data_IF_804143203009
#
_entry.id   IF_804143203009
#
_cell.length_a   1.000
_cell.length_b   1.000
_cell.length_c   1.000
_cell.angle_alpha   90.00
_cell.angle_beta   90.00
_cell.angle_gamma   90.00
#
_symmetry.space_group_name_H-M   'P 1'
#
loop_
_entity.id
_entity.type
_entity.pdbx_description
1 polymer ?
#
# COMPACT_ATOMS: atom_id res chain seq x y z
N UNK A 1 -27.52 -17.11 -36.74
CA UNK A 1 -26.39 -17.36 -37.12
C UNK A 1 -26.63 -15.96 -38.35
N UNK A 2 -25.87 -15.07 -38.13
CA UNK A 2 -25.89 -13.55 -39.06
C UNK A 2 -24.79 -13.09 -38.30
N UNK A 3 -23.63 -13.61 -39.87
CA UNK A 3 -22.28 -12.70 -39.51
C UNK A 3 -22.44 -11.45 -40.93
N UNK A 4 -22.38 -9.77 -40.09
CA UNK A 4 -22.29 -9.30 -40.39
C UNK A 4 -20.29 -8.92 -41.07
N UNK A 5 -20.17 -9.11 -42.74
CA UNK A 5 -19.58 -9.03 -43.34
C UNK A 5 -19.10 -7.58 -43.62
N UNK A 6 -18.81 -6.51 -43.30
CA UNK A 6 -19.08 -5.07 -43.80
C UNK A 6 -18.15 -5.88 -45.22
N UNK A 7 -18.43 -4.71 -46.12
CA UNK A 7 -17.65 -4.82 -47.20
C UNK A 7 -15.87 -3.79 -46.89
N UNK A 8 -15.25 -4.00 -47.41
CA UNK A 8 -14.06 -3.90 -47.19
C UNK A 8 -14.30 -2.45 -47.85
N UNK A 9 -14.11 -1.36 -47.05
CA UNK A 9 -14.23 0.40 -47.38
C UNK A 9 -13.03 0.76 -48.08
N UNK A 10 -13.30 0.36 -49.68
CA UNK A 10 -12.44 0.82 -50.55
C UNK A 10 -12.42 2.35 -50.48
N UNK A 11 -11.97 2.70 -48.95
CA UNK A 11 -11.44 4.12 -49.16
C UNK A 11 -10.09 4.52 -49.29
N UNK A 12 -9.58 4.57 -50.62
CA UNK A 12 -7.78 4.99 -50.49
C UNK A 12 -8.16 6.16 -50.27
N UNK A 13 -8.16 6.82 -49.19
CA UNK A 13 -7.89 7.98 -48.36
C UNK A 13 -6.26 8.19 -47.87
N UNK A 14 -5.74 8.73 -49.06
CA UNK A 14 -4.07 8.84 -48.86
C UNK A 14 -3.64 9.32 -47.67
N UNK A 15 -3.64 7.97 -46.60
CA UNK A 15 -2.51 8.62 -45.87
C UNK A 15 -1.64 8.56 -45.74
N UNK A 16 -0.75 9.50 -45.10
CA UNK A 16 0.93 9.79 -45.50
C UNK A 16 1.65 8.88 -45.19
N UNK A 17 2.40 7.86 -45.74
CA UNK A 17 2.75 6.69 -45.36
C UNK A 17 3.97 6.86 -44.19
N UNK A 18 3.88 6.77 -43.56
CA UNK A 18 4.62 6.59 -41.86
C UNK A 18 6.49 6.03 -42.03
N UNK A 19 7.06 6.38 -42.28
CA UNK A 19 8.16 5.70 -41.96
C UNK A 19 7.77 4.18 -40.94
N UNK A 20 7.00 3.98 -40.18
CA UNK A 20 6.98 3.17 -39.22
C UNK A 20 6.07 1.74 -39.34
N UNK A 21 5.23 2.50 -40.87
CA UNK A 21 4.98 1.10 -41.84
C UNK A 21 5.85 -0.02 -42.71
N UNK A 22 7.09 0.14 -42.34
CA UNK A 22 8.13 -0.50 -43.09
C UNK A 22 8.95 -1.15 -42.01
N UNK A 23 8.54 -0.86 -40.64
CA UNK A 23 9.75 -1.30 -39.72
C UNK A 23 9.81 -3.04 -39.97
N UNK A 24 9.49 -3.62 -40.30
CA UNK A 24 9.66 -5.25 -40.54
C UNK A 24 10.15 -5.24 -42.64
N UNK A 25 10.37 -4.67 -42.81
CA UNK A 25 10.64 -4.51 -44.20
C UNK A 25 11.69 -3.50 -44.60
N UNK A 26 12.30 -2.94 -44.17
CA UNK A 26 12.87 -2.06 -44.10
C UNK A 26 13.82 -1.57 -45.23
N UNK A 27 14.23 -2.26 -46.61
CA UNK A 27 14.60 -2.41 -47.52
C UNK A 27 13.38 -2.06 -48.17
N UNK A 28 12.39 -1.89 -48.48
CA UNK A 28 11.15 -1.61 -49.15
C UNK A 28 10.59 -0.15 -48.79
N UNK A 29 11.14 0.75 -47.70
CA UNK A 29 11.76 1.93 -47.79
C UNK A 29 11.40 3.06 -48.52
N UNK A 30 10.56 3.35 -49.44
CA UNK A 30 10.64 4.52 -50.42
C UNK A 30 10.95 5.67 -49.67
N UNK A 31 11.68 6.06 -50.92
CA UNK A 31 13.33 7.09 -50.69
C UNK A 31 13.19 8.39 -50.76
N UNK A 32 11.89 8.59 -50.95
CA UNK A 32 10.59 9.81 -51.10
C UNK A 32 9.92 10.23 -49.70
N UNK A 33 9.79 9.34 -48.80
CA UNK A 33 8.86 9.08 -47.66
C UNK A 33 9.31 10.75 -46.89
N UNK A 34 8.45 11.57 -46.95
CA UNK A 34 8.22 12.37 -46.00
C UNK A 34 8.57 12.58 -44.40
N UNK A 35 9.33 12.12 -44.06
CA UNK A 35 9.09 12.01 -42.56
C UNK A 35 10.49 12.18 -41.80
N UNK A 36 11.31 13.23 -41.38
CA UNK A 36 12.36 12.48 -40.77
C UNK A 36 12.06 12.11 -39.03
N UNK A 37 12.11 11.04 -38.81
CA UNK A 37 11.85 10.25 -37.47
C UNK A 37 13.18 10.63 -36.22
N UNK A 38 12.14 11.59 -35.45
CA UNK A 38 13.04 11.92 -34.52
C UNK A 38 13.07 11.14 -33.25
N UNK A 39 14.33 10.68 -33.77
CA UNK A 39 15.16 9.66 -32.63
C UNK A 39 15.65 10.60 -31.88
N UNK A 40 15.55 9.74 -30.63
CA UNK A 40 16.72 10.71 -29.11
C UNK A 40 16.94 9.66 -28.70
N UNK A 41 18.39 9.83 -28.33
CA UNK A 41 18.73 9.13 -26.61
C UNK A 41 19.51 9.66 -26.05
N UNK A 42 18.99 9.64 -25.11
CA UNK A 42 18.84 10.68 -23.59
C UNK A 42 19.63 9.55 -22.55
N UNK A 43 20.56 10.25 -21.63
CA UNK A 43 21.11 9.54 -20.55
C UNK A 43 20.94 10.06 -19.32
N UNK A 44 20.87 9.36 -18.23
CA UNK A 44 20.09 9.68 -17.25
C UNK A 44 20.91 8.89 -15.97
N UNK A 45 21.53 9.47 -14.79
CA UNK A 45 22.07 8.63 -13.94
C UNK A 45 20.53 8.43 -12.97
N UNK A 46 20.79 6.62 -12.71
CA UNK A 46 19.37 6.15 -12.26
C UNK A 46 18.80 5.92 -13.13
N UNK A 47 17.68 4.87 -12.32
CA UNK A 47 16.56 4.34 -12.99
C UNK A 47 15.21 5.55 -12.91
N UNK A 48 14.89 6.15 -11.75
CA UNK A 48 14.10 7.10 -11.14
C UNK A 48 14.17 8.06 -12.32
N UNK A 49 15.48 8.82 -12.42
CA UNK A 49 15.76 9.90 -13.33
C UNK A 49 15.83 9.55 -14.53
N UNK A 50 15.86 8.57 -15.15
CA UNK A 50 15.31 8.22 -16.23
C UNK A 50 13.43 8.30 -16.61
N UNK A 51 13.16 7.79 -15.54
CA UNK A 51 11.57 8.29 -15.73
C UNK A 51 11.13 9.55 -15.74
N UNK A 52 11.97 10.26 -15.03
CA UNK A 52 11.07 11.94 -14.35
C UNK A 52 11.81 12.69 -15.86
N UNK A 53 12.89 12.66 -16.82
CA UNK A 53 13.64 12.78 -17.77
C UNK A 53 12.55 12.45 -18.94
N UNK A 54 11.69 11.16 -18.57
CA UNK A 54 10.84 11.37 -20.04
C UNK A 54 9.77 12.16 -19.73
N UNK A 55 9.04 12.17 -18.61
CA UNK A 55 7.64 12.80 -18.09
C UNK A 55 8.08 14.87 -17.72
N UNK A 56 9.68 14.87 -17.85
CA UNK A 56 9.88 16.22 -18.31
C UNK A 56 9.72 16.80 -19.30
N UNK A 57 10.31 15.60 -20.08
CA UNK A 57 10.12 15.75 -21.80
C UNK A 57 8.62 16.06 -22.39
N UNK A 58 8.18 15.09 -21.92
CA UNK A 58 6.43 15.26 -22.34
C UNK A 58 5.75 16.41 -22.13
N UNK A 59 6.08 17.16 -20.64
CA UNK A 59 5.33 18.34 -20.35
C UNK A 59 6.06 19.56 -21.12
N UNK A 60 7.53 19.44 -21.25
CA UNK A 60 7.86 20.38 -21.75
C UNK A 60 7.85 20.75 -23.25
N UNK A 61 7.66 19.48 -23.85
CA UNK A 61 7.10 19.89 -25.45
C UNK A 61 5.45 19.68 -25.50
N UNK A 62 4.83 19.97 -24.33
CA UNK A 62 3.18 20.03 -24.33
C UNK A 62 2.78 18.52 -24.88
N UNK A 63 3.35 17.40 -24.78
CA UNK A 63 2.80 16.30 -25.92
C UNK A 63 1.46 15.80 -25.09
N UNK A 64 0.26 15.71 -25.56
CA UNK A 64 -0.67 14.90 -25.25
C UNK A 64 -0.47 13.49 -24.87
N UNK A 65 -1.07 13.55 -23.54
CA UNK A 65 -0.79 11.93 -22.61
C UNK A 65 -1.88 10.52 -23.71
N UNK A 66 -2.43 11.32 -24.52
CA UNK A 66 -3.28 9.88 -25.14
C UNK A 66 -2.18 9.86 -26.43
N UNK A 67 -1.20 9.95 -26.81
CA UNK A 67 -0.55 10.04 -28.00
C UNK A 67 0.96 9.66 -27.53
N UNK A 68 1.11 9.32 -26.19
CA UNK A 68 2.37 8.68 -25.69
C UNK A 68 2.09 7.04 -24.91
N UNK A 69 3.12 6.31 -25.71
CA UNK A 69 3.28 4.83 -25.05
C UNK A 69 4.60 4.69 -24.50
N UNK A 70 5.01 4.12 -23.04
CA UNK A 70 6.19 3.88 -22.42
C UNK A 70 6.34 2.61 -22.33
N UNK A 71 7.35 2.36 -23.06
CA UNK A 71 8.01 0.53 -23.36
C UNK A 71 8.99 0.68 -22.44
N UNK A 72 9.21 -0.49 -21.23
CA UNK A 72 10.19 -1.04 -20.72
C UNK A 72 10.16 -2.58 -20.20
N UNK A 73 11.50 -3.34 -20.19
CA UNK A 73 11.99 -4.50 -20.83
C UNK A 73 11.51 -5.24 -19.05
N UNK A 74 11.59 -3.94 -18.03
CA UNK A 74 11.42 -4.82 -16.79
C UNK A 74 10.23 -3.71 -15.81
N UNK A 75 9.22 -4.34 -15.81
CA UNK A 75 8.38 -3.56 -14.80
C UNK A 75 8.64 -2.63 -13.40
N UNK A 76 9.11 -3.61 -12.82
CA UNK A 76 9.34 -2.91 -11.16
C UNK A 76 11.23 -2.59 -11.67
N UNK A 77 11.58 -1.68 -11.53
CA UNK A 77 10.77 -0.44 -10.50
C UNK A 77 10.39 0.78 -11.32
N UNK A 78 10.02 1.27 -12.70
CA UNK A 78 9.65 1.74 -13.45
C UNK A 78 7.98 2.17 -13.57
N UNK A 79 7.28 0.83 -13.48
CA UNK A 79 6.04 1.08 -13.05
C UNK A 79 5.56 1.68 -11.58
N UNK A 80 6.77 1.82 -11.15
CA UNK A 80 6.14 2.49 -9.49
C UNK A 80 6.41 3.82 -9.72
N UNK A 81 7.90 4.18 -10.40
CA UNK A 81 8.27 5.37 -10.29
C UNK A 81 7.49 6.13 -10.62
N UNK A 82 6.72 5.49 -12.30
CA UNK A 82 5.83 6.39 -13.20
C UNK A 82 4.41 6.38 -12.14
N UNK A 83 3.87 5.56 -11.37
CA UNK A 83 2.77 5.28 -10.49
C UNK A 83 2.93 6.64 -9.37
N UNK A 84 4.26 6.48 -9.12
CA UNK A 84 4.48 7.64 -8.03
C UNK A 84 4.47 9.13 -8.89
N UNK A 85 5.07 9.63 -9.82
CA UNK A 85 5.06 10.82 -10.78
C UNK A 85 3.86 10.94 -10.65
N UNK A 86 2.91 10.37 -11.43
CA UNK A 86 1.58 10.06 -12.17
C UNK A 86 0.75 10.62 -11.16
N UNK A 87 0.70 10.35 -9.35
CA UNK A 87 0.41 10.55 -8.47
C UNK A 87 0.62 11.81 -7.69
N UNK A 88 2.07 12.34 -8.12
CA UNK A 88 2.81 13.59 -7.70
C UNK A 88 2.17 14.62 -8.80
N UNK A 89 1.90 14.60 -9.87
CA UNK A 89 1.43 15.61 -10.92
C UNK A 89 -0.04 15.74 -11.09
N UNK A 90 -0.35 14.52 -10.51
CA UNK A 90 -1.60 14.51 -10.74
C UNK A 90 -2.21 14.21 -12.49
N UNK A 91 -1.62 13.74 -13.11
CA UNK A 91 -1.58 13.27 -14.49
C UNK A 91 -2.06 11.39 -14.71
N UNK A 92 -2.93 11.19 -15.52
CA UNK A 92 -3.24 9.85 -15.77
C UNK A 92 -2.25 9.01 -16.29
N UNK A 93 -2.77 8.02 -16.33
CA UNK A 93 -1.50 6.89 -16.70
C UNK A 93 -1.74 5.23 -16.43
N UNK A 94 -1.93 4.58 -17.85
CA UNK A 94 -2.70 3.21 -17.55
C UNK A 94 -1.72 2.36 -17.56
N UNK A 95 -1.40 1.06 -16.90
CA UNK A 95 -0.39 -0.02 -16.87
C UNK A 95 -0.80 -0.97 -17.63
N UNK A 96 -0.10 -1.27 -18.63
CA UNK A 96 -1.06 -2.69 -19.39
C UNK A 96 -0.72 -3.95 -18.53
N UNK A 97 0.58 -3.96 -18.10
CA UNK A 97 0.92 -4.79 -16.53
C UNK A 97 0.27 -4.84 -15.39
N UNK A 98 -0.28 -3.85 -15.06
CA UNK A 98 -1.09 -3.54 -14.02
C UNK A 98 -0.21 -2.91 -13.13
N UNK A 99 0.15 -2.01 -11.56
CA UNK A 99 0.81 -2.07 -10.47
C UNK A 99 0.77 -2.88 -9.38
N UNK A 100 1.92 -2.54 -8.26
CA UNK A 100 2.32 -4.29 -7.45
C UNK A 100 0.61 -3.15 -6.33
N UNK A 101 0.03 -4.22 -6.03
CA UNK A 101 -0.66 -4.52 -4.95
C UNK A 101 0.06 -3.33 -3.50
N UNK A 102 0.62 -3.76 -3.28
CA UNK A 102 1.85 -3.02 -2.20
C UNK A 102 1.65 -1.78 -2.17
N UNK A 103 0.81 -1.15 -3.22
CA UNK A 103 0.49 0.37 -3.06
C UNK A 103 -0.71 0.69 -1.97
N UNK A 104 -1.49 -0.36 -2.17
CA UNK A 104 -2.60 -0.43 -1.11
C UNK A 104 -2.68 -0.37 0.08
N UNK A 105 -3.44 0.21 0.72
CA UNK A 105 -3.25 0.46 2.39
C UNK A 105 -4.06 -1.44 2.79
N UNK A 106 -4.61 -2.54 2.49
CA UNK A 106 -4.74 -3.77 3.35
C UNK A 106 -3.42 -4.41 2.66
N UNK A 107 -2.59 -4.33 1.65
CA UNK A 107 -1.94 -4.94 1.18
C UNK A 107 -0.46 -4.95 2.22
N UNK A 108 -0.28 -3.29 2.50
CA UNK A 108 0.92 -3.27 3.22
C UNK A 108 0.62 -3.47 4.49
N UNK A 109 -0.37 -3.26 5.28
CA UNK A 109 -0.70 -4.05 6.38
C UNK A 109 -0.43 -5.92 6.21
N UNK A 110 -1.36 -6.14 5.52
CA UNK A 110 -0.86 -7.81 5.05
C UNK A 110 0.58 -8.08 5.26
N UNK A 111 1.59 -7.49 4.97
CA UNK A 111 2.68 -7.63 4.44
C UNK A 111 3.49 -7.08 5.99
N UNK A 112 3.39 -6.39 6.62
CA UNK A 112 3.68 -5.70 7.89
C UNK A 112 3.29 -7.12 9.24
N UNK A 113 1.85 -7.78 9.30
CA UNK A 113 1.60 -8.80 9.90
C UNK A 113 2.31 -9.67 9.75
N UNK A 114 2.68 -10.40 8.40
CA UNK A 114 3.70 -11.42 7.89
C UNK A 114 4.88 -11.14 8.62
N UNK A 115 5.52 -10.22 8.66
CA UNK A 115 6.69 -9.70 9.10
C UNK A 115 6.67 -9.21 10.43
N UNK A 116 5.28 -9.34 11.26
CA UNK A 116 4.83 -9.42 12.37
C UNK A 116 5.12 -10.89 13.20
N UNK A 117 4.35 -11.43 12.50
CA UNK A 117 4.55 -12.81 12.43
C UNK A 117 5.64 -13.60 12.69
N UNK A 118 7.09 -13.55 11.25
CA UNK A 118 8.12 -13.79 11.64
C UNK A 118 9.34 -13.41 11.85
N UNK A 119 9.16 -12.28 12.66
CA UNK A 119 9.79 -11.99 13.52
C UNK A 119 9.13 -12.17 15.35
N UNK A 120 8.61 -12.94 15.17
CA UNK A 120 8.04 -13.77 16.50
C UNK A 120 7.54 -12.73 17.25
N UNK A 121 6.83 -12.34 16.77
CA UNK A 121 5.46 -11.04 17.42
C UNK A 121 6.80 -9.69 18.26
N UNK A 122 7.39 -9.57 17.51
CA UNK A 122 8.36 -8.59 18.09
C UNK A 122 7.44 -6.90 18.03
N UNK A 123 7.87 -5.83 19.47
CA UNK A 123 7.34 -4.70 19.91
C UNK A 123 7.69 -3.76 18.42
N UNK A 124 8.59 -3.97 18.20
CA UNK A 124 9.29 -3.10 17.04
C UNK A 124 8.45 -3.32 15.66
N UNK A 125 7.75 -4.25 15.52
CA UNK A 125 7.43 -4.26 13.80
C UNK A 125 5.76 -4.30 14.47
N UNK A 126 5.05 -4.78 15.55
CA UNK A 126 4.07 -4.00 15.64
C UNK A 126 4.20 -2.39 15.75
N UNK A 127 4.81 -1.94 16.59
CA UNK A 127 5.35 -0.04 16.74
C UNK A 127 4.93 -0.36 15.28
N UNK A 128 5.55 -0.35 14.32
CA UNK A 128 5.82 0.36 12.90
C UNK A 128 4.51 -0.11 12.41
N UNK A 129 4.00 -1.13 12.39
CA UNK A 129 2.82 -1.39 11.57
C UNK A 129 1.24 -0.80 12.63
N UNK A 130 1.09 -0.33 13.71
CA UNK A 130 0.15 0.74 13.96
C UNK A 130 0.32 2.30 13.71
N UNK A 131 1.68 2.80 13.70
CA UNK A 131 2.02 4.08 13.12
C UNK A 131 2.20 4.35 11.95
N UNK A 132 2.77 3.35 10.81
CA UNK A 132 2.94 3.33 9.68
C UNK A 132 1.33 4.10 8.97
N UNK A 133 0.58 4.33 9.08
CA UNK A 133 -0.68 5.06 8.33
C UNK A 133 -1.63 4.26 7.69
N UNK A 134 -1.54 2.80 7.67
CA UNK A 134 -1.95 1.68 6.77
C UNK A 134 -2.78 1.07 7.70
N UNK A 135 -3.04 1.28 9.08
CA UNK A 135 -3.71 0.95 10.03
C UNK A 135 -4.69 1.84 11.09
N UNK A 136 -5.96 1.57 10.83
CA UNK A 136 -6.83 2.11 11.54
C UNK A 136 -8.12 1.53 12.55
N UNK A 137 -8.71 2.21 13.70
CA UNK A 137 -9.50 1.70 14.31
C UNK A 137 -10.69 2.27 13.56
N UNK A 138 -11.71 1.45 13.22
CA UNK A 138 -13.01 2.27 12.24
C UNK A 138 -13.97 3.19 13.23
N UNK A 139 -14.15 2.66 14.37
CA UNK A 139 -14.86 2.81 15.56
C UNK A 139 -14.26 4.30 16.51
N UNK A 140 -13.16 4.94 15.87
CA UNK A 140 -12.10 5.69 16.44
C UNK A 140 -13.64 6.90 16.47
N UNK A 141 -14.07 7.43 15.73
CA UNK A 141 -15.08 8.41 15.69
C UNK A 141 -16.42 8.53 16.33
N UNK A 142 -17.05 7.60 16.48
CA UNK A 142 -18.38 6.72 17.53
C UNK A 142 -17.77 6.78 18.67
N UNK A 143 -16.71 6.47 19.13
CA UNK A 143 -15.97 6.31 20.61
C UNK A 143 -15.02 7.26 21.00
N UNK A 144 -15.07 8.35 21.75
CA UNK A 144 -13.93 9.27 21.95
C UNK A 144 -13.18 9.08 23.41
N UNK A 145 -13.76 7.91 23.48
CA UNK A 145 -12.70 6.89 24.88
C UNK A 145 -12.01 6.14 24.11
N UNK A 146 -11.99 5.88 22.56
CA UNK A 146 -10.92 4.97 22.16
C UNK A 146 -9.53 5.28 21.75
N UNK A 147 -8.57 4.87 22.37
CA UNK A 147 -7.14 5.31 22.35
C UNK A 147 -6.68 5.24 20.76
N UNK A 148 -5.98 5.95 20.48
CA UNK A 148 -5.44 6.14 18.65
C UNK A 148 -4.52 5.24 18.37
N UNK A 149 -4.03 4.37 17.44
CA UNK A 149 -3.25 3.70 17.44
C UNK A 149 -1.54 3.75 17.78
N UNK A 150 -1.52 5.30 17.38
CA UNK A 150 -0.29 5.64 18.07
C UNK A 150 0.06 5.85 19.45
N UNK A 151 -1.15 6.35 20.10
CA UNK A 151 -1.25 5.96 21.40
C UNK A 151 -1.32 4.33 22.06
N UNK A 152 -2.08 3.48 21.34
CA UNK A 152 -1.61 2.34 21.40
C UNK A 152 -0.22 1.97 21.42
N UNK A 153 0.54 2.40 20.28
CA UNK A 153 1.94 1.83 20.07
C UNK A 153 2.88 2.12 21.25
N UNK A 154 2.60 3.11 21.61
CA UNK A 154 3.52 4.17 22.53
C UNK A 154 3.12 3.50 23.99
N UNK A 155 1.88 2.84 24.23
CA UNK A 155 1.43 2.04 25.70
C UNK A 155 2.55 0.56 25.78
N UNK A 156 2.18 0.28 24.28
CA UNK A 156 2.95 -1.30 24.21
C UNK A 156 4.66 -1.13 23.74
N UNK A 157 5.03 -0.06 23.22
CA UNK A 157 6.37 0.49 23.62
C UNK A 157 6.73 0.25 25.01
N UNK A 158 6.27 0.90 25.66
CA UNK A 158 6.53 1.55 27.45
C UNK A 158 6.48 0.40 27.84
N UNK A 159 6.09 -0.71 27.68
CA UNK A 159 5.62 -1.94 28.31
C UNK A 159 6.74 -3.06 28.31
N UNK A 160 6.80 -4.00 29.20
CA UNK A 160 8.13 -4.78 29.29
C UNK A 160 7.57 -5.93 28.50
N UNK A 161 7.62 -5.51 27.38
CA UNK A 161 7.50 -6.38 26.29
C UNK A 161 8.34 -6.16 25.03
N UNK A 162 9.50 -7.34 24.37
CA UNK A 162 10.19 -7.81 23.96
C UNK A 162 9.38 -8.51 22.55
N UNK A 163 9.84 -9.77 22.68
CA UNK A 163 9.33 -10.74 21.96
C UNK A 163 8.39 -11.99 22.69
N UNK A 164 7.43 -12.84 21.75
CA UNK A 164 6.70 -13.24 21.98
C UNK A 164 5.28 -13.20 21.96
N UNK A 165 4.73 -13.94 21.47
CA UNK A 165 2.94 -13.62 21.89
C UNK A 165 2.37 -13.66 23.38
N UNK A 166 3.00 -14.34 24.08
CA UNK A 166 2.80 -14.76 25.57
C UNK A 166 2.72 -13.36 26.39
N UNK A 167 4.09 -13.31 26.06
CA UNK A 167 4.77 -11.91 26.74
C UNK A 167 3.78 -10.49 26.76
N UNK A 168 2.91 -10.39 25.68
CA UNK A 168 2.11 -8.89 25.66
C UNK A 168 1.11 -9.01 26.47
N UNK A 169 0.14 -9.60 27.07
CA UNK A 169 -0.99 -9.95 28.41
C UNK A 169 0.04 -9.47 29.52
N UNK A 170 1.14 -10.33 29.57
CA UNK A 170 1.85 -10.51 31.03
C UNK A 170 1.87 -8.90 31.18
N UNK A 171 3.18 -8.56 30.41
CA UNK A 171 3.30 -7.06 30.18
C UNK A 171 2.52 -5.91 30.27
N UNK A 172 1.54 -5.97 29.56
CA UNK A 172 0.65 -4.97 29.89
C UNK A 172 0.09 -5.02 31.73
N UNK A 173 -0.23 -6.19 31.83
CA UNK A 173 -1.04 -6.47 33.22
C UNK A 173 0.10 -6.28 34.58
N UNK A 174 1.67 -6.35 34.20
CA UNK A 174 2.40 -5.92 35.04
C UNK A 174 1.98 -4.12 34.89
N UNK A 175 2.38 -3.42 33.97
CA UNK A 175 2.18 -2.31 33.81
C UNK A 175 0.70 -1.42 35.02
N UNK A 176 -0.03 -2.22 34.52
CA UNK A 176 -1.85 -1.74 34.75
C UNK A 176 -1.02 -2.28 36.46
N UNK A 177 -0.74 -3.18 37.12
CA UNK A 177 -1.00 -3.12 38.80
C UNK A 177 0.60 -2.26 39.15
N UNK A 178 1.32 -2.05 38.42
CA UNK A 178 2.46 -0.61 38.63
C UNK A 178 1.21 0.94 39.04
N UNK A 179 0.51 1.38 38.04
CA UNK A 179 -0.01 2.34 38.30
C UNK A 179 -1.27 2.14 39.05
N UNK A 180 -1.64 1.32 39.14
CA UNK A 180 -2.69 0.57 40.21
C UNK A 180 -2.28 1.11 41.67
N UNK A 181 -1.19 0.26 42.16
CA UNK A 181 -0.22 0.68 42.92
C UNK A 181 -0.07 2.68 43.26
N UNK A 182 0.75 2.57 42.19
CA UNK A 182 0.85 4.23 41.99
C UNK A 182 -0.30 5.23 42.19
N UNK A 183 -1.25 4.72 42.11
CA UNK A 183 -2.49 5.59 42.23
C UNK A 183 -2.96 6.43 43.44
N UNK A 184 -2.70 5.40 44.78
CA UNK A 184 -3.46 5.81 45.81
C UNK A 184 -2.04 6.82 46.50
N UNK A 185 -0.71 7.19 46.21
CA UNK A 185 0.57 7.84 46.56
C UNK A 185 0.22 9.37 45.97
N UNK A 186 -0.50 9.57 45.01
CA UNK A 186 -0.81 10.93 44.38
C UNK A 186 -1.86 11.97 44.30
N UNK A 187 -1.53 13.14 44.08
CA UNK A 187 -2.67 14.34 44.00
C UNK A 187 -3.63 13.97 42.82
N UNK A 188 -5.39 14.37 43.08
CA UNK A 188 -6.06 14.33 42.90
C UNK A 188 -6.02 14.40 40.65
N UNK A 189 -5.41 15.31 40.65
CA UNK A 189 -5.18 15.78 38.88
C UNK A 189 -4.28 15.18 38.27
N UNK A 190 -3.08 14.33 39.16
CA UNK A 190 -2.38 13.24 38.63
C UNK A 190 -3.25 11.85 38.56
N UNK A 191 -4.12 11.49 39.66
CA UNK A 191 -4.77 10.45 39.53
C UNK A 191 -5.78 10.51 38.24
N UNK A 192 -6.40 11.42 37.50
CA UNK A 192 -7.41 10.87 36.65
C UNK A 192 -6.39 10.72 35.16
N UNK A 193 -5.62 11.19 35.38
CA UNK A 193 -4.47 10.74 34.12
C UNK A 193 -3.87 9.50 34.31
N UNK A 194 -3.78 8.94 35.70
CA UNK A 194 -3.15 7.63 35.46
C UNK A 194 -4.86 6.63 35.32
N UNK A 195 -5.65 7.37 35.75
CA UNK A 195 -7.35 6.54 35.35
C UNK A 195 -7.17 5.97 34.09
N UNK A 196 -7.09 6.91 33.21
CA UNK A 196 -7.48 7.52 31.82
C UNK A 196 -5.95 6.33 31.16
N UNK A 197 -4.73 6.63 31.76
CA UNK A 197 -3.45 5.66 31.30
C UNK A 197 -4.22 4.23 31.69
N UNK A 198 -4.58 3.93 32.61
CA UNK A 198 -4.99 2.12 33.19
C UNK A 198 -6.38 2.05 32.18
N UNK A 199 -7.21 2.89 32.06
CA UNK A 199 -8.45 2.32 30.40
C UNK A 199 -7.68 2.22 29.59
N UNK A 200 -7.14 3.50 29.03
CA UNK A 200 -6.16 2.83 27.73
C UNK A 200 -5.67 1.69 27.66
N UNK A 201 -4.68 1.52 28.68
CA UNK A 201 -3.92 -0.11 28.88
C UNK A 201 -4.91 -1.19 29.11
N UNK A 202 -6.16 -1.20 29.61
CA UNK A 202 -7.40 -2.30 29.40
C UNK A 202 -7.54 -2.52 28.10
N UNK A 203 -8.08 -1.53 27.14
CA UNK A 203 -8.58 -1.36 25.79
C UNK A 203 -6.84 -2.34 24.80
N UNK A 204 -6.26 -1.93 25.16
CA UNK A 204 -4.75 -2.39 24.82
C UNK A 204 -4.82 -3.56 24.87
N UNK A 205 -4.89 -4.19 26.01
CA UNK A 205 -4.92 -5.69 26.35
C UNK A 205 -6.19 -6.42 25.46
N UNK A 206 -7.57 -5.85 25.79
CA UNK A 206 -8.88 -6.79 24.84
C UNK A 206 -8.04 -6.59 23.45
N UNK A 207 -7.64 -5.35 22.94
CA UNK A 207 -7.48 -5.17 21.54
C UNK A 207 -6.23 -6.25 21.18
N UNK A 208 -4.89 -6.56 21.94
CA UNK A 208 -4.13 -7.65 21.35
C UNK A 208 -4.56 -9.02 21.56
N UNK A 209 -5.75 -9.58 22.71
CA UNK A 209 -6.22 -10.73 22.54
C UNK A 209 -6.94 -11.16 21.38
N UNK A 210 -7.55 -10.08 21.03
CA UNK A 210 -8.66 -9.77 19.88
C UNK A 210 -7.99 -10.70 18.76
N UNK A 211 -6.67 -9.44 18.32
CA UNK A 211 -5.89 -9.74 17.36
C UNK A 211 -5.40 -11.31 17.52
N UNK A 212 -4.95 -11.54 18.82
CA UNK A 212 -4.31 -12.82 18.77
C UNK A 212 -5.10 -14.09 18.82
N UNK A 213 -6.22 -13.90 19.16
CA UNK A 213 -7.32 -15.02 18.65
C UNK A 213 -7.66 -15.17 17.50
N UNK A 214 -7.49 -14.36 16.95
CA UNK A 214 -7.71 -14.47 15.07
C UNK A 214 -6.61 -15.19 14.57
N UNK A 215 -5.37 -15.06 15.29
CA UNK A 215 -4.49 -16.29 14.94
C UNK A 215 -4.18 -17.45 15.68
N UNK A 216 -3.62 -18.66 14.55
CA UNK A 216 -3.44 -19.67 15.36
C UNK A 216 -2.56 -19.61 16.41
N UNK A 217 -2.90 -20.62 17.57
CA UNK A 217 -2.04 -20.76 18.85
C UNK A 217 -1.40 -21.66 18.72
N UNK A 218 0.07 -21.09 19.40
CA UNK A 218 1.52 -22.10 19.50
C UNK A 218 1.43 -23.52 19.91
N UNK A 219 0.44 -24.08 19.28
CA UNK A 219 0.17 -25.77 19.62
C UNK A 219 1.40 -26.23 18.98
N UNK A 220 2.56 -26.85 20.36
CA UNK A 220 4.05 -27.28 19.63
C UNK A 220 3.58 -28.55 18.87
N UNK A 221 2.44 -29.74 18.87
CA UNK A 221 2.16 -30.40 18.36
C UNK A 221 1.62 -31.06 17.39
N UNK A 222 1.27 -29.69 16.48
CA UNK A 222 0.19 -29.88 15.10
C UNK A 222 0.77 -28.43 14.06
N UNK A 223 0.88 -29.36 12.95
CA UNK A 223 1.23 -28.27 11.55
C UNK A 223 0.27 -27.09 11.15
N UNK A 224 0.95 -26.13 11.64
CA UNK A 224 -0.75 -24.87 11.58
C UNK A 224 -0.85 -25.16 10.04
N UNK A 225 -2.76 -25.12 10.05
CA UNK A 225 -3.22 -24.90 8.43
C UNK A 225 -2.94 -23.41 7.82
N UNK A 226 -2.40 -23.46 6.82
CA UNK A 226 -2.41 -22.38 5.70
C UNK A 226 -3.68 -21.81 6.03
N UNK A 227 -4.78 -22.24 5.95
CA UNK A 227 -6.46 -21.61 5.66
C UNK A 227 -6.97 -21.17 6.77
N UNK A 228 -6.57 -21.70 8.37
CA UNK A 228 -6.32 -20.97 9.53
C UNK A 228 -5.66 -19.72 9.13
N UNK A 229 -4.34 -19.49 9.09
CA UNK A 229 -3.59 -18.54 9.27
C UNK A 229 -4.38 -17.31 8.33
N UNK A 230 -4.59 -17.82 7.20
CA UNK A 230 -5.14 -17.07 6.05
C UNK A 230 -6.52 -16.40 6.29
N UNK A 231 -7.23 -16.78 7.33
CA UNK A 231 -8.43 -16.30 7.87
C UNK A 231 -8.17 -15.31 8.49
N UNK A 232 -7.49 -15.61 9.54
CA UNK A 232 -7.07 -14.65 10.61
C UNK A 232 -6.41 -13.40 10.13
N UNK A 233 -5.95 -13.74 8.58
CA UNK A 233 -4.84 -12.19 8.45
C UNK A 233 -6.13 -11.41 7.69
N UNK A 234 -7.70 -12.03 6.68
CA UNK A 234 -8.29 -11.53 6.10
C UNK A 234 -9.03 -10.56 7.07
N UNK A 235 -9.54 -11.59 8.31
CA UNK A 235 -10.53 -10.73 9.24
C UNK A 235 -9.50 -9.46 10.10
N UNK A 236 -8.30 -9.50 10.00
CA UNK A 236 -7.31 -8.40 10.90
C UNK A 236 -7.58 -7.17 9.58
N UNK A 237 -6.90 -7.72 8.55
CA UNK A 237 -6.95 -6.82 7.62
C UNK A 237 -8.35 -6.15 7.08
N UNK A 238 -9.25 -6.99 6.83
CA UNK A 238 -10.96 -6.49 7.02
C UNK A 238 -11.20 -5.16 7.83
N UNK A 239 -10.63 -5.55 8.89
CA UNK A 239 -11.40 -4.62 10.29
C UNK A 239 -10.35 -3.54 10.78
N UNK A 240 -9.08 -3.70 10.31
CA UNK A 240 -8.08 -2.41 10.79
C UNK A 240 -7.64 -1.76 9.69
N UNK A 241 -7.71 -2.44 8.25
CA UNK A 241 -6.79 -1.42 7.21
C UNK A 241 -7.50 -0.37 6.78
N UNK A 242 -6.54 1.08 6.80
CA UNK A 242 -7.56 1.91 6.42
C UNK A 242 -7.61 2.25 4.78
N UNK A 243 -9.29 2.58 4.60
CA UNK A 243 -9.13 2.81 3.52
C UNK A 243 -9.52 3.88 2.91
N UNK A 244 -8.90 4.31 1.94
CA UNK A 244 -8.97 5.83 1.43
C UNK A 244 -10.62 5.82 0.37
N UNK A 245 -11.43 6.24 1.25
CA UNK A 245 -12.77 6.71 -0.04
C UNK A 245 -12.53 7.41 -0.74
N UNK A 246 -11.47 8.60 -0.79
CA UNK A 246 -11.30 9.66 -2.16
C UNK A 246 -11.07 9.02 -3.41
N UNK A 247 -10.89 7.92 -3.26
CA UNK A 247 -10.39 6.99 -4.79
C UNK A 247 -11.25 6.65 -5.49
N UNK A 248 -12.97 6.54 -5.10
CA UNK A 248 -14.03 5.89 -5.53
C UNK A 248 -14.29 6.74 -6.73
N UNK A 249 -13.88 6.83 -7.67
CA UNK A 249 -13.82 7.45 -9.21
C UNK A 249 -14.93 6.40 -10.06
N UNK A 250 -15.84 5.77 -9.48
CA UNK A 250 -16.55 4.82 -9.85
C UNK A 250 -17.84 4.37 -9.29
N UNK A 251 -18.79 5.88 -9.50
CA UNK A 251 -20.03 5.36 -9.76
C UNK A 251 -20.63 6.26 -10.53
N UNK A 252 -20.07 6.53 -11.03
CA UNK A 252 -20.89 7.47 -12.72
C UNK A 252 -20.08 7.29 -13.66
N UNK A 253 -20.60 6.63 -14.66
CA UNK A 253 -20.21 5.85 -15.87
C UNK A 253 -20.73 5.16 -16.14
#
# INVERSE_FOLDING_TARGET
>A
TSFYFSEPDKEEKNHPENPLDYLYDIDKIPSNLPGKLNIQLIQSHGEFNEVKTIIRKIKSQNIPLDEVSIFYTVQEPYSQYLYQLSRQYSFNITFGNGISIKNTSPAKLLFALIDWIRDNYSIAKLYFLLTGGNFEFKNQRSNPDMPTPQRVASLLRNSPIGRKRNRYIEGIGLVIKQLEGEIEQVSENRQERYRKKIKDFFWTKEFITQIFHELPQENFDYTISPKQIARGLINIVTNYSKIDEENNFDEDA
#
